data_IF_611635229450
#
_entry.id   IF_611635229450
#
_cell.length_a   1.000
_cell.length_b   1.000
_cell.length_c   1.000
_cell.angle_alpha   90.00
_cell.angle_beta   90.00
_cell.angle_gamma   90.00
#
_symmetry.space_group_name_H-M   'P 1'
#
loop_
_entity.id
_entity.type
_entity.pdbx_description
1 polymer ?
#
# COMPACT_ATOMS: atom_id res chain seq x y z
N UNK A 1 60.34 -20.99 34.75
CA UNK A 1 58.93 -20.89 33.94
C UNK A 1 57.49 -20.55 34.40
N UNK A 2 57.04 -19.58 34.19
CA UNK A 2 55.60 -19.10 34.65
C UNK A 2 54.54 -20.35 34.08
N UNK A 3 53.86 -20.64 35.07
CA UNK A 3 52.19 -21.38 34.60
C UNK A 3 51.21 -20.64 34.40
N UNK A 4 50.63 -20.39 32.74
CA UNK A 4 49.52 -19.71 32.82
C UNK A 4 48.53 -20.28 33.96
N UNK A 5 47.58 -18.91 34.29
CA UNK A 5 46.69 -18.82 34.87
C UNK A 5 45.11 -18.98 34.28
N UNK A 6 44.11 -19.75 34.22
CA UNK A 6 42.85 -19.75 33.60
C UNK A 6 42.14 -18.73 34.19
N UNK A 7 41.29 -17.99 33.88
CA UNK A 7 40.11 -16.91 34.62
C UNK A 7 39.07 -17.69 33.48
N UNK A 8 38.33 -17.93 34.40
CA UNK A 8 37.08 -18.37 33.84
C UNK A 8 36.29 -17.41 34.18
N UNK A 9 35.83 -17.06 32.80
CA UNK A 9 34.95 -15.91 32.37
C UNK A 9 33.25 -16.64 31.97
N UNK A 10 32.81 -16.43 33.15
CA UNK A 10 31.41 -16.54 34.17
C UNK A 10 30.31 -16.20 32.51
N UNK A 11 30.05 -16.93 31.36
CA UNK A 11 28.90 -16.88 30.38
C UNK A 11 27.61 -16.41 31.36
N UNK A 12 27.12 -15.51 31.23
CA UNK A 12 25.84 -14.79 31.64
C UNK A 12 24.57 -15.64 30.44
N UNK A 13 23.70 -16.66 30.72
CA UNK A 13 22.63 -17.00 29.63
C UNK A 13 21.67 -16.04 30.18
N UNK A 14 21.59 -15.14 28.86
CA UNK A 14 19.87 -14.90 29.36
C UNK A 14 18.91 -15.69 28.79
N UNK A 15 18.59 -15.70 29.39
CA UNK A 15 16.78 -16.33 29.16
C UNK A 15 15.96 -15.94 28.39
N UNK A 16 15.63 -15.95 26.98
CA UNK A 16 14.53 -14.93 26.38
C UNK A 16 13.15 -15.29 27.05
N UNK A 17 12.82 -14.38 27.00
CA UNK A 17 11.06 -13.83 27.77
C UNK A 17 10.69 -13.92 26.19
N UNK A 18 9.56 -14.32 26.53
CA UNK A 18 8.76 -14.74 25.41
C UNK A 18 8.22 -13.70 25.33
N UNK A 19 7.96 -13.15 23.81
CA UNK A 19 7.35 -11.92 23.17
C UNK A 19 5.54 -12.32 23.97
N UNK A 20 5.11 -11.17 24.58
CA UNK A 20 3.68 -10.59 25.29
C UNK A 20 2.90 -10.82 23.60
N UNK A 21 1.98 -11.87 23.83
CA UNK A 21 0.81 -11.57 22.45
C UNK A 21 -0.11 -10.31 23.11
N UNK A 22 -0.01 -9.33 22.69
CA UNK A 22 -1.10 -8.44 22.19
C UNK A 22 -1.94 -8.38 21.25
N UNK A 23 -2.96 -9.10 21.56
CA UNK A 23 -4.23 -9.87 21.04
C UNK A 23 -4.78 -8.09 20.74
N UNK A 24 -4.86 -7.88 19.54
CA UNK A 24 -5.33 -6.64 18.22
C UNK A 24 -6.46 -7.42 18.56
N UNK A 25 -7.90 -6.40 18.90
CA UNK A 25 -9.32 -7.68 18.37
C UNK A 25 -9.25 -7.71 16.91
N UNK A 26 -9.40 -8.79 16.64
CA UNK A 26 -10.34 -8.82 14.98
C UNK A 26 -11.55 -8.10 15.32
N UNK A 27 -11.66 -6.72 14.42
CA UNK A 27 -12.43 -6.38 13.90
C UNK A 27 -12.58 -7.13 12.51
N UNK A 28 -13.53 -8.11 12.56
CA UNK A 28 -14.53 -8.87 11.40
C UNK A 28 -15.42 -7.70 10.51
N UNK A 29 -14.59 -7.97 9.44
CA UNK A 29 -15.07 -6.50 8.03
C UNK A 29 -16.14 -7.74 7.61
N UNK A 30 -16.94 -7.54 7.69
CA UNK A 30 -18.36 -7.82 6.53
C UNK A 30 -18.10 -7.44 5.68
N UNK A 31 -18.10 -8.40 4.53
CA UNK A 31 -17.65 -7.34 3.02
C UNK A 31 -19.01 -6.70 3.04
N UNK A 32 -18.72 -5.29 2.30
CA UNK A 32 -19.91 -4.26 2.26
C UNK A 32 -20.41 -4.90 1.50
N UNK A 33 -21.97 -5.15 1.14
CA UNK A 33 -22.53 -5.61 0.27
C UNK A 33 -22.81 -5.06 -1.11
N UNK A 34 -22.48 -5.53 -2.61
CA UNK A 34 -22.40 -5.23 -4.00
C UNK A 34 -23.99 -4.14 -4.13
N UNK A 35 -24.92 -3.86 -3.44
CA UNK A 35 -25.50 -2.97 -2.93
C UNK A 35 -24.84 -1.25 -2.61
N UNK A 36 -24.28 -1.78 -1.72
CA UNK A 36 -23.46 -0.57 -0.84
C UNK A 36 -22.80 0.47 -1.57
N UNK A 37 -22.11 -0.26 -2.64
CA UNK A 37 -20.73 -0.07 -3.83
C UNK A 37 -21.50 0.65 -4.73
N UNK A 38 -22.88 0.30 -4.93
CA UNK A 38 -23.63 1.05 -6.05
C UNK A 38 -24.32 2.32 -5.87
N UNK A 39 -24.16 3.01 -4.99
CA UNK A 39 -24.43 4.62 -4.61
C UNK A 39 -23.14 5.38 -4.46
N UNK A 40 -22.25 4.88 -4.83
CA UNK A 40 -21.17 6.24 -4.85
C UNK A 40 -21.04 6.23 -6.63
N UNK A 41 -21.71 6.12 -7.27
CA UNK A 41 -22.21 6.74 -8.84
C UNK A 41 -22.29 7.68 -8.87
N UNK A 42 -22.21 8.94 -8.70
CA UNK A 42 -22.82 10.05 -9.59
C UNK A 42 -22.93 11.25 -8.74
N UNK A 43 -22.92 11.33 -7.44
CA UNK A 43 -22.72 12.97 -7.14
C UNK A 43 -21.41 14.03 -7.67
N UNK A 44 -21.77 14.99 -8.11
CA UNK A 44 -20.61 16.11 -8.57
C UNK A 44 -19.78 16.15 -7.06
N UNK A 45 -18.75 14.60 -7.29
CA UNK A 45 -17.58 14.92 -6.72
C UNK A 45 -16.62 15.72 -6.74
N UNK A 46 -16.51 17.20 -6.34
CA UNK A 46 -15.80 17.79 -6.34
C UNK A 46 -14.32 17.70 -5.86
N UNK A 47 -13.23 16.96 -6.51
CA UNK A 47 -12.12 16.78 -6.65
C UNK A 47 -10.93 17.88 -5.89
N UNK A 48 -10.48 18.09 -4.81
CA UNK A 48 -9.89 18.99 -4.92
C UNK A 48 -8.23 18.57 -5.08
N UNK A 49 -7.35 19.31 -5.69
CA UNK A 49 -5.83 19.33 -5.83
C UNK A 49 -5.22 20.46 -5.56
N UNK A 50 -5.69 20.90 -4.55
CA UNK A 50 -5.27 22.01 -3.16
C UNK A 50 -4.22 21.72 -2.43
N UNK A 51 -4.25 20.19 -2.32
CA UNK A 51 -3.93 19.72 -0.99
C UNK A 51 -3.01 18.51 -1.39
N UNK A 52 -2.57 16.95 -0.68
CA UNK A 52 -1.98 16.42 -1.24
C UNK A 52 -2.72 15.60 -2.06
N UNK A 53 -2.36 14.96 -3.38
CA UNK A 53 -2.99 14.28 -3.99
C UNK A 53 -1.90 13.32 -5.16
N UNK A 54 -2.13 12.32 -5.99
CA UNK A 54 -1.54 11.41 -6.02
C UNK A 54 -2.09 10.86 -7.81
N UNK A 55 -0.84 11.64 -9.30
CA UNK A 55 -1.21 11.62 -9.97
C UNK A 55 -0.17 9.96 -10.63
N UNK A 56 -1.03 8.95 -11.55
CA UNK A 56 -0.64 7.67 -11.82
C UNK A 56 -0.82 7.39 -13.75
N UNK A 57 0.32 8.02 -14.47
CA UNK A 57 0.78 7.78 -15.32
C UNK A 57 0.54 6.21 -15.58
N UNK A 58 0.14 5.80 -16.64
CA UNK A 58 0.35 4.16 -16.72
C UNK A 58 1.29 3.81 -17.93
N UNK A 59 0.65 4.53 -19.20
CA UNK A 59 2.06 4.77 -20.10
C UNK A 59 3.71 4.77 -19.72
N UNK A 60 3.76 5.29 -18.59
CA UNK A 60 4.94 5.77 -17.99
C UNK A 60 5.70 4.83 -16.86
N UNK A 61 4.46 4.10 -16.35
CA UNK A 61 4.19 3.29 -15.34
C UNK A 61 4.99 3.85 -14.10
N UNK A 62 4.47 5.56 -13.80
CA UNK A 62 4.82 6.22 -12.61
C UNK A 62 3.68 6.51 -11.75
N UNK A 63 4.00 6.65 -10.71
CA UNK A 63 3.18 7.83 -9.67
C UNK A 63 3.62 9.08 -9.49
N UNK A 64 3.15 10.37 -8.91
CA UNK A 64 3.64 11.36 -9.33
C UNK A 64 2.96 12.20 -7.42
N UNK A 65 3.10 12.39 -7.00
CA UNK A 65 2.42 13.05 -5.66
C UNK A 65 2.82 14.47 -5.32
N UNK A 66 1.84 15.12 -5.16
CA UNK A 66 1.28 16.82 -5.37
C UNK A 66 1.42 17.47 -4.20
N UNK A 67 1.55 18.37 -3.67
CA UNK A 67 0.89 19.34 -3.26
C UNK A 67 0.29 20.42 -3.62
N UNK A 68 -1.04 20.97 -3.69
CA UNK A 68 -1.75 22.03 -4.88
C UNK A 68 -0.42 21.45 -6.14
N UNK A 69 -0.17 22.53 -7.03
CA UNK A 69 0.81 22.23 -8.24
C UNK A 69 2.26 21.86 -8.06
N UNK A 70 2.63 22.01 -6.62
CA UNK A 70 4.00 21.58 -6.32
C UNK A 70 4.13 20.19 -6.22
N UNK A 71 5.22 19.75 -7.12
CA UNK A 71 5.55 18.22 -7.36
C UNK A 71 6.32 18.16 -6.03
N UNK A 72 5.64 16.86 -5.21
CA UNK A 72 6.82 16.26 -4.00
C UNK A 72 7.83 15.13 -4.50
N UNK A 73 6.89 14.12 -4.73
CA UNK A 73 7.54 13.02 -5.36
C UNK A 73 7.68 12.68 -6.38
N UNK A 74 7.93 11.23 -6.84
CA UNK A 74 8.23 10.42 -7.92
C UNK A 74 8.41 9.55 -7.96
N UNK A 75 7.58 8.33 -8.64
CA UNK A 75 7.83 6.92 -7.93
C UNK A 75 7.62 6.18 -9.34
N UNK A 76 8.50 4.83 -9.15
CA UNK A 76 8.31 3.84 -10.25
C UNK A 76 7.79 2.93 -9.76
N UNK A 77 6.45 2.77 -10.70
CA UNK A 77 5.17 1.70 -10.24
C UNK A 77 5.21 0.42 -11.24
N UNK A 78 4.28 -0.69 -10.45
CA UNK A 78 3.89 -1.51 -11.72
C UNK A 78 1.87 -1.45 -11.59
N UNK A 79 1.63 -1.30 -12.43
CA UNK A 79 -0.20 -1.07 -12.86
C UNK A 79 -0.38 -2.77 -13.40
N UNK A 80 -2.09 -2.74 -13.56
CA UNK A 80 -2.51 -3.78 -14.04
C UNK A 80 -1.79 -4.53 -15.62
N UNK A 81 -2.35 -5.07 -15.45
CA UNK A 81 -1.55 -5.94 -16.76
C UNK A 81 -2.95 -5.80 -18.00
N UNK A 82 -2.33 -5.71 -19.35
CA UNK A 82 -3.52 -5.82 -20.46
C UNK A 82 -5.08 -6.58 -19.88
N UNK A 83 -4.90 -7.56 -19.49
CA UNK A 83 -5.85 -8.70 -19.01
C UNK A 83 -6.80 -8.19 -17.95
N UNK A 84 -6.02 -6.84 -16.71
CA UNK A 84 -6.48 -6.82 -15.63
C UNK A 84 -6.06 -5.54 -15.65
N UNK A 85 -6.49 -4.67 -16.68
CA UNK A 85 -6.25 -3.55 -16.61
C UNK A 85 -6.42 -2.13 -14.91
N UNK A 86 -5.83 -1.76 -14.82
CA UNK A 86 -5.94 -0.25 -14.05
C UNK A 86 -6.77 0.17 -14.37
N UNK A 87 -7.69 0.76 -14.10
CA UNK A 87 -9.16 1.83 -14.19
C UNK A 87 -8.60 3.35 -14.16
N UNK A 88 -9.09 4.05 -15.37
CA UNK A 88 -8.29 5.61 -15.46
C UNK A 88 -9.39 6.14 -15.36
N UNK A 89 -9.29 7.52 -14.27
CA UNK A 89 -10.39 8.08 -13.91
C UNK A 89 -9.97 9.11 -12.79
N UNK A 90 -10.71 10.28 -12.16
CA UNK A 90 -10.27 10.78 -11.01
C UNK A 90 -10.83 9.87 -9.92
N UNK A 91 -10.18 9.22 -8.65
CA UNK A 91 -10.96 9.00 -7.48
C UNK A 91 -10.83 9.32 -6.19
N UNK A 92 -10.72 8.80 -4.94
CA UNK A 92 -10.35 9.36 -3.99
C UNK A 92 -10.37 7.85 -3.25
N UNK A 93 -9.32 8.50 -1.86
CA UNK A 93 -9.30 7.09 -1.32
C UNK A 93 -10.20 7.31 -0.53
N UNK A 94 -10.95 6.10 -0.63
CA UNK A 94 -12.17 5.73 0.78
C UNK A 94 -11.75 4.93 1.79
N UNK A 95 -10.99 3.90 1.62
CA UNK A 95 -10.70 3.13 2.68
C UNK A 95 -8.63 2.78 2.56
N UNK A 96 -8.55 3.07 4.31
CA UNK A 96 -6.53 2.85 4.40
C UNK A 96 -6.17 1.98 5.22
N UNK A 97 -5.38 0.56 4.77
CA UNK A 97 -4.80 -0.20 5.87
C UNK A 97 -3.53 -0.35 6.41
N UNK A 98 -3.06 0.02 7.39
CA UNK A 98 -1.34 -0.51 7.47
C UNK A 98 -1.16 -1.90 6.79
N UNK A 99 -2.09 -2.74 7.32
CA UNK A 99 -1.84 -4.28 6.38
C UNK A 99 -3.14 -4.84 5.94
N UNK A 100 -3.31 -5.41 5.06
CA UNK A 100 -4.38 -6.03 4.54
C UNK A 100 -4.20 -7.33 3.89
N UNK A 101 -5.24 -8.57 3.87
CA UNK A 101 -4.84 -9.45 3.21
C UNK A 101 -5.53 -9.03 1.88
N UNK A 102 -5.13 -9.46 0.97
CA UNK A 102 -5.79 -9.59 -0.97
C UNK A 102 -5.44 -10.55 -1.52
N UNK A 103 -7.22 -10.95 -1.95
CA UNK A 103 -7.52 -11.49 -2.65
C UNK A 103 -8.16 -11.38 -3.80
N UNK A 104 -8.30 -12.45 -5.09
CA UNK A 104 -9.12 -12.27 -6.42
C UNK A 104 -8.51 -13.57 -7.15
N UNK A 105 -9.05 -14.04 -7.83
CA UNK A 105 -9.10 -15.02 -9.13
C UNK A 105 -7.48 -15.37 -9.42
N UNK A 106 -6.98 -16.59 -8.49
CA UNK A 106 -5.63 -16.97 -9.04
C UNK A 106 -4.61 -16.06 -7.67
N UNK A 107 -4.74 -15.44 -7.06
CA UNK A 107 -4.46 -15.29 -5.60
C UNK A 107 -4.49 -15.04 -4.80
N UNK A 108 -3.92 -14.87 -3.64
CA UNK A 108 -3.95 -14.46 -2.43
C UNK A 108 -2.61 -14.14 -1.48
N UNK A 109 -2.63 -13.07 -1.21
CA UNK A 109 -1.43 -12.54 -0.66
C UNK A 109 -1.80 -11.76 0.46
N UNK A 110 -0.69 -12.18 1.93
CA UNK A 110 -1.42 -11.62 3.31
C UNK A 110 -0.57 -10.35 3.27
N UNK A 111 -0.96 -9.95 4.46
CA UNK A 111 -0.57 -8.83 5.01
C UNK A 111 0.63 -8.05 3.88
N UNK A 112 -0.20 -7.25 3.36
CA UNK A 112 0.31 -6.50 2.05
C UNK A 112 0.28 -5.05 2.39
N UNK A 113 1.33 -4.19 2.93
CA UNK A 113 1.30 -3.17 3.71
C UNK A 113 1.44 -2.01 2.89
N UNK A 114 0.70 -0.88 3.49
CA UNK A 114 -0.07 0.49 3.34
C UNK A 114 -1.01 0.17 2.05
N UNK A 115 -2.12 -0.07 2.17
CA UNK A 115 -3.15 -0.34 1.46
C UNK A 115 -3.98 0.49 1.64
N UNK A 116 -4.36 1.54 -0.08
CA UNK A 116 -4.88 2.60 0.41
C UNK A 116 -6.39 2.10 -1.29
N UNK A 117 -7.27 1.94 -0.73
CA UNK A 117 -8.30 1.49 -2.02
C UNK A 117 -8.84 2.99 -2.57
N UNK A 118 -9.10 3.23 -3.95
CA UNK A 118 -9.52 4.16 -4.17
C UNK A 118 -10.36 3.97 -4.83
N UNK A 119 -11.25 3.02 -5.50
CA UNK A 119 -12.13 2.44 -6.38
C UNK A 119 -12.43 1.16 -6.47
N UNK A 120 -13.49 0.76 -5.93
CA UNK A 120 -13.88 -0.46 -5.88
C UNK A 120 -12.61 -1.30 -5.08
N UNK A 121 -11.99 -2.75 -5.60
CA UNK A 121 -11.23 -3.12 -5.47
C UNK A 121 -10.10 -2.96 -5.66
N UNK A 122 -9.69 -1.63 -6.21
CA UNK A 122 -8.19 -1.26 -6.98
C UNK A 122 -7.84 0.00 -5.35
N UNK A 123 -6.57 -0.52 -5.65
CA UNK A 123 -5.74 0.37 -4.42
C UNK A 123 -4.28 0.44 -5.06
N UNK A 124 -3.64 1.39 -3.93
CA UNK A 124 -2.28 2.07 -3.87
C UNK A 124 -1.71 1.05 -2.85
N UNK A 125 -0.94 0.27 -3.16
CA UNK A 125 -0.05 -0.44 -1.73
C UNK A 125 1.22 -0.54 -1.72
N UNK A 126 1.98 -1.29 -0.48
CA UNK A 126 3.63 -1.65 -0.74
C UNK A 126 3.19 -3.08 -1.67
N UNK A 127 4.09 -3.85 -2.19
CA UNK A 127 4.44 -4.87 -2.77
C UNK A 127 6.01 -5.51 -2.30
N UNK A 128 5.53 -6.98 -1.54
CA UNK A 128 6.49 -7.96 -1.08
C UNK A 128 7.17 -8.99 -2.34
N UNK A 129 5.93 -9.17 -3.04
CA UNK A 129 6.78 -10.44 -3.89
C UNK A 129 7.31 -10.34 -5.24
N UNK A 130 7.34 -9.13 -5.93
CA UNK A 130 8.41 -8.68 -7.09
C UNK A 130 8.77 -7.35 -7.12
N UNK A 131 10.09 -7.02 -7.31
CA UNK A 131 10.75 -6.22 -7.66
C UNK A 131 10.82 -5.17 -8.83
N UNK A 132 10.21 -6.06 -10.22
CA UNK A 132 9.43 -5.82 -11.51
C UNK A 132 9.21 -4.19 -11.74
N UNK A 133 9.31 -2.88 -10.58
CA UNK A 133 8.80 -1.69 -11.38
C UNK A 133 8.76 -0.77 -12.34
N UNK A 134 8.51 -0.23 -13.06
CA UNK A 134 8.37 0.03 -14.06
C UNK A 134 7.58 -0.81 -15.30
N UNK A 135 7.29 -2.26 -15.42
CA UNK A 135 6.18 -2.82 -15.77
C UNK A 135 4.81 -3.11 -15.76
N UNK A 136 4.18 -3.51 -16.46
CA UNK A 136 2.58 -3.80 -15.61
C UNK A 136 2.47 -5.21 -15.08
N UNK A 137 2.05 -5.60 -13.87
CA UNK A 137 2.48 -6.88 -13.33
C UNK A 137 1.14 -7.06 -12.54
N UNK A 138 -0.08 -6.10 -12.12
CA UNK A 138 -0.65 -6.08 -11.10
C UNK A 138 -2.44 -6.39 -11.52
N UNK A 139 -3.56 -7.02 -10.81
CA UNK A 139 -4.60 -7.58 -11.19
C UNK A 139 -5.15 -6.09 -11.02
N UNK A 140 -4.69 -4.86 -11.73
CA UNK A 140 -5.11 -3.39 -11.51
C UNK A 140 -4.98 -3.10 -10.64
N UNK A 141 -4.57 -2.99 -9.38
CA UNK A 141 -3.79 -2.29 -8.28
C UNK A 141 -2.47 -1.37 -8.74
N UNK A 142 -1.98 -0.30 -8.32
CA UNK A 142 -0.78 0.16 -8.43
C UNK A 142 0.01 -0.37 -6.99
N UNK A 143 1.32 -0.73 -7.84
CA UNK A 143 2.33 -1.74 -7.11
C UNK A 143 3.04 -0.78 -6.40
N UNK A 144 3.41 0.06 -5.72
CA UNK A 144 4.66 0.31 -4.98
C UNK A 144 5.54 -0.38 -4.29
N UNK A 145 7.45 0.20 -4.50
CA UNK A 145 7.95 -0.37 -3.95
C UNK A 145 7.47 -0.06 -1.94
N UNK A 146 7.83 -0.97 -1.13
CA UNK A 146 7.29 -0.85 0.33
C UNK A 146 7.60 0.64 1.08
N UNK A 147 9.03 1.10 0.48
CA UNK A 147 9.46 2.29 1.47
C UNK A 147 8.03 3.29 0.42
N UNK A 148 7.99 3.40 -0.50
CA UNK A 148 7.68 4.03 -1.65
C UNK A 148 6.25 4.16 -0.95
N UNK A 149 5.71 3.02 -1.06
CA UNK A 149 3.88 3.29 -0.45
C UNK A 149 4.16 3.82 0.87
N UNK A 150 5.01 3.27 2.07
CA UNK A 150 5.04 4.01 3.63
C UNK A 150 4.80 5.69 3.28
N UNK A 151 6.09 5.96 2.34
CA UNK A 151 5.74 7.69 2.26
C UNK A 151 4.76 8.24 1.44
N UNK A 152 3.71 7.92 0.50
CA UNK A 152 2.64 7.99 0.40
C UNK A 152 1.71 8.03 1.83
N UNK A 153 1.62 6.83 1.90
CA UNK A 153 0.74 6.16 3.43
C UNK A 153 0.74 7.30 4.18
N UNK A 154 1.98 8.08 4.86
CA UNK A 154 2.05 9.08 5.79
C UNK A 154 1.59 10.33 5.49
N UNK A 155 1.13 10.35 4.03
CA UNK A 155 1.06 11.98 3.92
C UNK A 155 -0.63 11.51 3.10
N UNK A 156 -1.15 10.64 2.79
CA UNK A 156 -2.51 10.43 2.29
C UNK A 156 -3.17 10.43 3.45
N UNK A 157 -4.45 10.55 3.24
CA UNK A 157 -5.37 10.38 3.64
C UNK A 157 -6.94 9.74 3.39
N UNK A 158 -8.10 9.61 3.69
CA UNK A 158 -9.43 9.43 3.43
C UNK A 158 -9.77 10.71 2.56
N UNK A 159 -10.37 10.48 1.57
CA UNK A 159 -10.49 11.83 0.49
C UNK A 159 -9.54 12.20 -0.55
N UNK A 160 -7.82 11.57 -0.09
CA UNK A 160 -7.04 12.42 -1.29
C UNK A 160 -7.41 11.62 -2.88
N UNK A 161 -7.37 12.88 -3.07
CA UNK A 161 -7.39 12.14 -5.42
C UNK A 161 -6.28 11.55 -5.47
N UNK A 162 -6.56 10.76 -6.11
CA UNK A 162 -6.18 9.97 -7.33
C UNK A 162 -6.56 10.20 -8.54
N UNK A 163 -5.81 10.17 -9.38
CA UNK A 163 -5.89 10.54 -10.71
C UNK A 163 -5.51 9.76 -11.58
N UNK A 164 -5.69 9.09 -12.22
CA UNK A 164 -5.15 7.90 -13.17
C UNK A 164 -5.43 8.13 -14.75
N UNK A 165 -4.15 7.85 -15.46
CA UNK A 165 -4.27 8.17 -16.42
C UNK A 165 -3.37 7.43 -17.83
N UNK A 166 -3.44 7.69 -19.06
CA UNK A 166 -2.14 7.22 -20.05
C UNK A 166 -1.74 8.37 -20.30
#
# INVERSE_FOLDING_TARGET
TPTPTFTSTRTITETPVPPTETTIPVIEITPISEAEQLEYSGGDINYSFNDFWIEVNLSQQMAYAYNGETLLASFIVSTGTWEHPTVTGTYSIYVMYRYADMSGPGYYLTNVPYVMYFYKGYGLHGTYWHSNFGVPMSHGCINFSIPDAAWIYERASIGTVVNVHY
#
